data_IF_339948604174
#
_entry.id   IF_339948604174
#
_cell.length_a   1.000
_cell.length_b   1.000
_cell.length_c   1.000
_cell.angle_alpha   90.00
_cell.angle_beta   90.00
_cell.angle_gamma   90.00
#
_symmetry.space_group_name_H-M   'P 1'
#
loop_
_entity.id
_entity.type
_entity.pdbx_description
1 polymer ?
#
# COMPACT_ATOMS: atom_id res chain seq x y z
N UNK A 1 5.61 -10.95 13.63
CA UNK A 1 4.39 -10.55 12.71
C UNK A 1 3.06 -11.21 12.87
N UNK A 2 3.14 -12.36 13.18
CA UNK A 2 1.66 -12.97 13.86
C UNK A 2 0.64 -12.26 14.51
N UNK A 3 1.13 -11.75 15.80
CA UNK A 3 0.68 -10.79 16.83
C UNK A 3 0.15 -9.67 16.22
N UNK A 4 0.94 -9.21 15.27
CA UNK A 4 0.37 -8.22 14.11
C UNK A 4 -0.96 -8.16 13.21
N UNK A 5 -0.92 -9.58 13.14
CA UNK A 5 -1.64 -10.05 12.33
C UNK A 5 -3.09 -10.20 13.24
N UNK A 6 -3.62 -10.97 14.59
CA UNK A 6 -4.46 -10.99 15.13
C UNK A 6 -4.04 -10.18 16.76
N UNK A 7 -4.71 -8.55 16.94
CA UNK A 7 -4.03 -7.54 17.78
C UNK A 7 -5.48 -8.77 18.80
N UNK A 8 -4.55 -8.29 20.74
CA UNK A 8 -5.01 -8.26 21.19
C UNK A 8 -6.60 -7.16 21.53
N UNK A 9 -5.91 -5.60 21.07
CA UNK A 9 -7.48 -5.52 21.02
C UNK A 9 -7.31 -4.15 19.77
N UNK A 10 -8.71 -3.86 19.10
CA UNK A 10 -8.99 -3.48 17.96
C UNK A 10 -8.84 -1.99 18.32
N UNK A 11 -8.80 -1.32 19.17
CA UNK A 11 -8.86 0.19 19.71
C UNK A 11 -7.50 0.46 19.91
N UNK A 12 -6.53 -0.30 20.17
CA UNK A 12 -5.10 -0.68 20.89
C UNK A 12 -4.42 -0.25 19.29
N UNK A 13 -4.75 -1.02 18.22
CA UNK A 13 -4.47 -1.26 17.32
C UNK A 13 -3.97 -0.05 16.08
N UNK A 14 -4.70 1.20 16.36
CA UNK A 14 -4.42 2.33 16.04
C UNK A 14 -3.79 3.27 16.15
N UNK A 15 -3.04 3.03 17.46
CA UNK A 15 -2.05 3.80 18.10
C UNK A 15 -0.54 2.56 18.62
N UNK A 16 -0.55 1.82 18.51
CA UNK A 16 -0.05 0.82 19.12
C UNK A 16 0.14 -0.41 17.90
N UNK A 17 1.52 -0.71 18.12
CA UNK A 17 1.82 -1.81 16.89
C UNK A 17 3.10 -3.26 17.93
N UNK A 18 2.82 -4.41 18.15
CA UNK A 18 3.68 -4.87 18.84
C UNK A 18 4.93 -5.58 17.97
N UNK A 19 5.71 -5.29 18.73
CA UNK A 19 7.31 -5.69 18.58
C UNK A 19 8.11 -6.21 20.10
N UNK A 20 8.71 -7.48 19.29
CA UNK A 20 9.68 -8.10 20.32
C UNK A 20 11.04 -7.33 20.57
N UNK A 21 11.66 -6.61 21.70
CA UNK A 21 12.62 -6.47 22.05
C UNK A 21 13.85 -7.16 22.95
N UNK A 22 15.05 -7.35 22.86
CA UNK A 22 15.72 -8.22 23.02
C UNK A 22 16.69 -6.91 24.60
N UNK A 23 16.24 -7.44 25.27
CA UNK A 23 16.77 -6.44 26.52
C UNK A 23 17.67 -7.20 27.11
N UNK A 24 18.92 -8.06 26.89
CA UNK A 24 19.63 -8.52 27.41
C UNK A 24 20.84 -8.98 26.38
N UNK A 25 21.60 -8.45 26.01
CA UNK A 25 22.36 -8.76 24.88
C UNK A 25 23.71 -10.00 25.45
N UNK A 26 24.23 -9.78 26.73
CA UNK A 26 25.07 -11.13 27.22
C UNK A 26 24.23 -12.82 27.36
N UNK A 27 23.11 -12.91 27.92
CA UNK A 27 22.32 -14.16 28.03
C UNK A 27 21.04 -14.19 26.78
N UNK A 28 21.28 -13.26 25.76
CA UNK A 28 19.65 -13.90 25.07
C UNK A 28 18.70 -13.97 25.39
N UNK A 29 18.30 -13.28 26.76
CA UNK A 29 16.63 -13.30 27.23
C UNK A 29 15.76 -12.47 26.59
N UNK A 30 15.34 -12.97 25.99
CA UNK A 30 13.81 -11.87 25.47
C UNK A 30 12.89 -11.73 26.57
N UNK A 31 12.84 -10.45 27.34
CA UNK A 31 11.63 -10.11 27.83
C UNK A 31 10.80 -10.15 26.68
N UNK A 32 9.42 -10.26 27.30
CA UNK A 32 8.58 -10.37 26.76
C UNK A 32 7.91 -8.83 26.03
N UNK A 33 7.02 -9.03 24.64
CA UNK A 33 5.58 -8.43 24.16
C UNK A 33 5.83 -6.82 24.67
N UNK A 34 6.73 -5.70 23.65
CA UNK A 34 6.65 -4.32 23.56
C UNK A 34 6.12 -4.12 22.84
N UNK A 35 5.19 -2.74 23.59
CA UNK A 35 3.95 -1.92 22.26
C UNK A 35 4.70 -0.85 22.38
N UNK A 36 4.85 -0.70 20.71
CA UNK A 36 5.62 0.60 20.04
C UNK A 36 4.34 1.63 19.54
N UNK A 37 4.43 2.91 19.95
CA UNK A 37 3.79 3.60 19.41
C UNK A 37 3.74 3.65 17.84
N UNK A 38 2.80 3.82 16.79
CA UNK A 38 2.63 3.94 15.56
C UNK A 38 1.34 2.31 15.21
N UNK A 39 0.30 3.05 14.41
CA UNK A 39 -0.63 2.63 13.67
C UNK A 39 -0.25 0.63 13.32
N UNK A 40 -0.69 0.21 13.76
CA UNK A 40 -0.88 -2.01 13.06
C UNK A 40 -1.86 -1.60 12.51
N UNK A 41 -1.17 -1.63 11.12
CA UNK A 41 -1.69 -1.54 9.81
C UNK A 41 -2.38 -2.87 9.18
N UNK A 42 -1.43 -3.73 9.32
CA UNK A 42 -2.15 -5.23 9.43
C UNK A 42 -3.43 -5.87 9.91
N UNK A 43 -3.29 -5.14 11.13
CA UNK A 43 -4.21 -5.43 12.32
C UNK A 43 -5.71 -5.09 12.02
N UNK A 44 -5.53 -3.13 11.57
CA UNK A 44 -6.28 -2.99 10.99
C UNK A 44 -7.40 -3.29 9.70
N UNK A 45 -6.41 -3.85 8.73
CA UNK A 45 -6.53 -4.69 7.43
C UNK A 45 -7.59 -5.80 7.68
N UNK A 46 -7.08 -6.59 8.69
CA UNK A 46 -7.00 -7.91 9.27
C UNK A 46 -9.17 -7.79 9.87
N UNK A 47 -8.81 -7.23 10.53
CA UNK A 47 -10.10 -6.82 10.98
C UNK A 47 -11.39 -5.90 10.61
N UNK A 48 -10.76 -5.00 9.30
CA UNK A 48 -11.94 -4.40 8.70
C UNK A 48 -12.71 -6.00 7.67
N UNK A 49 -11.38 -6.49 6.79
CA UNK A 49 -11.40 -7.55 6.01
C UNK A 49 -12.49 -9.16 6.55
N UNK A 50 -12.79 -9.16 7.81
CA UNK A 50 -13.40 -9.98 9.02
C UNK A 50 -14.73 -9.23 9.33
N UNK A 51 -15.00 -7.90 9.42
CA UNK A 51 -15.99 -7.58 9.50
C UNK A 51 -16.52 -7.13 8.39
N UNK A 52 -15.84 -7.29 6.87
CA UNK A 52 -16.95 -6.89 5.59
C UNK A 52 -17.09 -8.56 5.40
N UNK A 53 -16.48 -9.43 5.14
CA UNK A 53 -17.23 -10.85 5.33
C UNK A 53 -17.85 -11.38 6.33
N UNK A 54 -18.25 -10.93 7.27
CA UNK A 54 -19.23 -11.26 8.53
C UNK A 54 -20.18 -10.63 7.71
N UNK A 55 -20.22 -8.68 7.34
CA UNK A 55 -21.35 -8.13 6.94
C UNK A 55 -21.89 -8.94 6.13
N UNK A 56 -21.34 -9.66 5.01
CA UNK A 56 -21.32 -9.95 3.51
C UNK A 56 -22.29 -11.26 4.09
N UNK A 57 -22.07 -12.42 4.42
CA UNK A 57 -22.45 -13.66 5.61
C UNK A 57 -23.88 -13.10 6.18
N UNK A 58 -24.16 -12.51 6.87
CA UNK A 58 -25.27 -11.91 7.56
C UNK A 58 -26.23 -11.11 6.63
N UNK A 59 -25.97 -11.22 5.43
CA UNK A 59 -26.88 -10.66 4.21
C UNK A 59 -27.80 -8.98 4.17
N UNK A 60 -28.98 -9.42 4.20
CA UNK A 60 -29.44 -8.36 3.74
C UNK A 60 -30.28 -7.67 4.84
N UNK A 61 -29.60 -8.44 6.62
CA UNK A 61 -30.20 -7.32 7.35
C UNK A 61 -28.78 -6.74 8.10
N UNK A 62 -27.34 -6.79 7.11
CA UNK A 62 -26.36 -5.92 7.28
C UNK A 62 -25.95 -4.80 6.48
N UNK A 63 -27.58 -4.62 5.72
CA UNK A 63 -27.57 -3.60 5.00
C UNK A 63 -27.15 -2.06 5.36
N UNK A 64 -27.64 -1.29 6.44
CA UNK A 64 -27.64 -0.72 6.86
C UNK A 64 -25.80 -0.16 7.53
N UNK A 65 -25.53 -1.54 7.64
CA UNK A 65 -24.04 -1.24 8.66
C UNK A 65 -23.66 -0.81 7.01
N UNK A 66 -23.37 -1.65 6.04
CA UNK A 66 -22.74 -1.45 4.72
C UNK A 66 -22.79 0.18 4.55
N UNK A 67 -23.87 0.68 4.18
CA UNK A 67 -24.42 1.71 3.47
C UNK A 67 -23.36 2.51 4.54
N UNK A 68 -23.56 2.49 5.88
CA UNK A 68 -22.79 3.64 6.60
C UNK A 68 -21.28 3.75 6.38
N UNK A 69 -20.73 2.24 6.29
CA UNK A 69 -19.17 2.08 6.06
C UNK A 69 -19.09 2.91 4.71
N UNK A 70 -20.27 3.08 3.80
CA UNK A 70 -19.84 3.01 1.85
C UNK A 70 -19.90 5.12 2.20
N UNK A 71 -21.01 5.80 2.83
CA UNK A 71 -21.01 6.87 3.08
C UNK A 71 -19.90 7.35 3.69
N UNK A 72 -19.05 7.10 4.60
CA UNK A 72 -18.58 7.30 5.88
C UNK A 72 -16.76 7.18 4.92
N UNK A 73 -16.50 6.15 3.61
CA UNK A 73 -15.42 5.89 2.53
C UNK A 73 -15.77 7.01 1.85
N UNK A 74 -17.33 7.53 1.20
CA UNK A 74 -17.11 8.26 0.27
C UNK A 74 -16.89 9.95 1.07
N UNK A 75 -17.14 10.12 2.09
CA UNK A 75 -16.71 11.44 2.64
C UNK A 75 -15.27 11.99 2.96
N UNK A 76 -14.87 10.39 3.61
CA UNK A 76 -13.15 10.32 4.11
C UNK A 76 -12.44 10.75 2.32
N UNK A 77 -12.81 10.58 1.28
CA UNK A 77 -12.58 10.17 -0.39
C UNK A 77 -12.64 11.79 -0.47
N UNK A 78 -13.94 12.30 -0.65
CA UNK A 78 -14.06 13.88 -0.59
C UNK A 78 -13.32 14.58 0.13
N UNK A 79 -12.78 14.42 1.58
CA UNK A 79 -12.12 15.42 2.14
C UNK A 79 -10.48 14.74 2.34
N UNK A 80 -9.60 13.85 1.49
CA UNK A 80 -8.74 13.61 0.36
C UNK A 80 -8.67 14.13 -0.39
N UNK A 81 -9.65 14.38 -1.13
CA UNK A 81 -9.64 15.61 -2.54
C UNK A 81 -9.39 17.06 -2.14
N UNK A 82 -9.80 17.13 -1.03
CA UNK A 82 -9.50 18.89 -0.48
C UNK A 82 -7.42 18.71 -0.04
N UNK A 83 -7.59 17.69 0.96
CA UNK A 83 -5.68 18.00 1.05
C UNK A 83 -5.33 17.91 0.09
N UNK A 84 -5.81 16.79 -1.22
CA UNK A 84 -4.54 16.58 -2.45
C UNK A 84 -4.52 18.36 -3.33
N UNK A 85 -5.33 18.77 -3.13
CA UNK A 85 -5.02 20.27 -3.65
C UNK A 85 -4.20 20.89 -3.16
N UNK A 86 -3.70 20.82 -1.75
CA UNK A 86 -2.40 21.33 -0.72
C UNK A 86 -1.46 20.70 -1.15
N UNK A 87 -1.45 19.07 -1.01
CA UNK A 87 -0.38 18.05 -1.18
C UNK A 87 0.73 18.91 -2.46
N UNK A 88 0.78 20.21 -3.35
CA UNK A 88 1.98 20.11 -4.01
C UNK A 88 2.58 21.04 -3.46
N UNK A 89 2.14 22.24 -2.51
CA UNK A 89 2.93 22.93 -1.88
C UNK A 89 3.61 22.39 -0.73
N UNK A 90 3.09 21.21 -0.01
CA UNK A 90 3.50 19.94 1.25
C UNK A 90 4.62 19.46 0.65
N UNK A 91 4.53 19.14 -0.82
CA UNK A 91 5.57 18.10 -1.14
C UNK A 91 7.03 19.25 -1.71
N UNK A 92 6.34 20.64 -2.03
CA UNK A 92 7.37 21.61 -2.96
C UNK A 92 8.45 21.46 -1.58
N UNK A 93 7.86 21.92 -0.11
CA UNK A 93 8.99 22.00 0.83
C UNK A 93 9.09 20.95 1.55
N UNK A 94 8.78 20.14 1.60
CA UNK A 94 9.18 18.80 1.85
C UNK A 94 10.77 18.50 1.33
N UNK A 95 10.47 18.96 -0.20
CA UNK A 95 11.72 18.22 -1.17
C UNK A 95 12.70 19.19 -0.90
N UNK A 96 12.35 20.70 -0.75
CA UNK A 96 13.81 21.82 -0.49
C UNK A 96 14.06 21.40 1.00
N UNK A 97 13.09 21.45 2.02
CA UNK A 97 13.72 20.98 3.38
C UNK A 97 14.43 19.58 3.54
N UNK A 98 14.85 18.34 2.61
CA UNK A 98 15.28 17.13 2.33
C UNK A 98 16.83 17.39 2.00
N UNK A 99 17.03 18.53 0.83
CA UNK A 99 18.28 19.03 0.18
C UNK A 99 18.86 19.73 1.02
N UNK A 100 18.46 20.84 1.70
CA UNK A 100 19.17 22.08 2.52
C UNK A 100 20.12 20.72 3.37
N UNK A 101 20.00 20.01 4.13
CA UNK A 101 21.47 19.47 4.71
C UNK A 101 22.43 18.52 3.99
N UNK A 102 21.97 18.85 2.77
CA UNK A 102 22.77 17.93 1.78
C UNK A 102 23.83 18.39 1.39
N UNK A 103 25.02 18.03 1.03
CA UNK A 103 26.64 19.01 0.40
C UNK A 103 26.42 18.58 -1.13
N UNK A 104 26.17 17.44 -1.07
CA UNK A 104 26.12 17.02 -3.01
C UNK A 104 24.90 16.06 -3.68
N UNK A 105 23.90 17.10 -3.87
CA UNK A 105 22.49 17.26 -4.60
C UNK A 105 22.82 16.26 -5.54
N UNK A 106 24.26 16.34 -6.42
CA UNK A 106 24.38 15.33 -7.49
C UNK A 106 24.08 14.22 -7.22
N UNK A 107 24.35 13.51 -6.36
CA UNK A 107 24.58 12.36 -6.02
C UNK A 107 22.86 11.79 -5.49
N UNK A 108 22.34 12.32 -5.10
CA UNK A 108 21.39 11.79 -4.94
C UNK A 108 19.83 12.15 -6.08
N UNK A 109 20.28 12.57 -7.20
CA UNK A 109 20.17 12.90 -8.10
C UNK A 109 20.03 11.52 -9.04
N UNK A 110 21.64 11.14 -9.13
CA UNK A 110 21.75 9.78 -9.52
C UNK A 110 21.62 8.72 -9.21
N UNK A 111 21.24 8.78 -7.59
CA UNK A 111 20.26 7.57 -7.02
C UNK A 111 18.94 7.47 -7.36
N UNK A 112 18.06 8.90 -7.64
CA UNK A 112 16.89 8.66 -8.15
C UNK A 112 16.94 8.23 -9.35
N UNK A 113 17.88 8.30 -10.28
CA UNK A 113 17.91 7.96 -11.79
C UNK A 113 18.21 6.31 -11.74
N UNK A 114 18.89 5.96 -10.89
CA UNK A 114 19.23 4.29 -10.85
C UNK A 114 17.95 3.69 -10.16
N UNK A 115 16.89 4.56 -9.40
CA UNK A 115 15.75 4.15 -8.95
C UNK A 115 14.57 3.97 -9.67
N UNK A 116 14.42 4.94 -10.57
CA UNK A 116 13.40 5.18 -11.74
C UNK A 116 13.98 3.90 -12.72
N UNK A 117 15.25 3.46 -13.08
CA UNK A 117 15.76 2.62 -14.22
C UNK A 117 15.37 1.01 -13.51
N UNK A 118 15.68 0.96 -12.01
CA UNK A 118 15.31 -0.15 -11.54
C UNK A 118 13.46 -1.05 -11.81
N UNK A 119 13.13 0.38 -11.65
CA UNK A 119 11.60 0.41 -11.68
C UNK A 119 11.08 0.09 -12.94
N UNK A 120 11.45 0.67 -13.96
CA UNK A 120 11.26 0.25 -14.79
C UNK A 120 11.46 -1.08 -16.11
N UNK A 121 13.22 -1.33 -15.39
CA UNK A 121 13.42 -3.01 -15.53
C UNK A 121 12.15 -3.50 -14.75
N UNK A 122 12.33 -3.84 -13.59
CA UNK A 122 11.43 -4.61 -12.67
C UNK A 122 10.03 -4.41 -13.36
N UNK A 123 9.46 -3.46 -14.11
CA UNK A 123 7.93 -3.51 -14.72
C UNK A 123 8.16 -4.18 -16.28
N UNK A 124 9.11 -3.80 -16.42
CA UNK A 124 9.06 -4.73 -17.81
C UNK A 124 9.71 -6.37 -17.88
N UNK A 125 10.43 -6.64 -16.82
CA UNK A 125 10.66 -7.89 -16.56
C UNK A 125 9.35 -8.86 -16.30
N UNK A 126 8.39 -8.10 -15.21
CA UNK A 126 7.46 -8.64 -14.83
C UNK A 126 6.05 -8.43 -15.66
N UNK A 127 6.41 -7.89 -16.72
CA UNK A 127 5.47 -7.49 -17.66
C UNK A 127 5.82 -8.90 -18.95
N UNK A 128 6.61 -9.03 -19.17
CA UNK A 128 7.20 -10.33 -19.98
C UNK A 128 7.20 -11.11 -19.55
N UNK A 129 6.82 -12.06 -17.72
CA UNK A 129 6.80 -13.05 -17.01
C UNK A 129 5.00 -13.63 -17.09
N UNK A 130 4.55 -12.10 -16.79
CA UNK A 130 2.75 -12.44 -17.08
C UNK A 130 2.99 -12.89 -18.64
N UNK A 131 2.74 -12.44 -19.56
CA UNK A 131 2.86 -13.05 -21.08
C UNK A 131 3.23 -14.32 -21.20
N UNK A 132 4.31 -14.77 -20.87
CA UNK A 132 4.53 -16.16 -20.52
C UNK A 132 3.80 -17.03 -20.00
N UNK A 133 3.52 -16.56 -18.92
CA UNK A 133 2.42 -17.60 -17.80
C UNK A 133 1.06 -17.34 -18.52
N UNK A 134 0.49 -16.24 -19.27
CA UNK A 134 -0.49 -16.47 -20.36
C UNK A 134 -0.70 -17.35 -21.67
N UNK A 135 1.02 -17.66 -21.76
CA UNK A 135 0.62 -18.33 -23.02
C UNK A 135 0.63 -19.80 -22.22
N UNK A 136 1.62 -20.06 -21.56
CA UNK A 136 1.34 -21.87 -20.88
C UNK A 136 -0.20 -21.69 -20.67
N UNK A 137 -1.10 -20.70 -19.90
CA UNK A 137 -2.07 -21.32 -19.06
C UNK A 137 -3.32 -21.13 -20.65
N UNK A 138 -3.17 -20.66 -21.45
CA UNK A 138 -4.34 -20.26 -22.77
C UNK A 138 -3.94 -21.01 -23.86
N UNK A 139 -2.59 -21.19 -23.80
CA UNK A 139 -2.11 -22.50 -25.21
C UNK A 139 -2.49 -21.86 -26.26
N UNK A 140 -2.73 -20.32 -26.35
CA UNK A 140 -3.14 -19.42 -27.37
C UNK A 140 -1.94 -18.55 -27.33
N UNK A 141 -2.18 -17.66 -28.73
CA UNK A 141 -1.02 -16.63 -28.74
C UNK A 141 -1.17 -15.43 -28.13
N UNK A 142 -0.66 -15.50 -26.94
CA UNK A 142 -0.95 -13.98 -26.12
C UNK A 142 -0.82 -12.94 -26.52
N UNK A 143 -0.03 -12.64 -27.76
CA UNK A 143 0.04 -11.04 -28.83
C UNK A 143 -1.17 -10.64 -29.32
N UNK A 144 -1.65 -11.69 -29.02
CA UNK A 144 -3.23 -11.62 -29.85
C UNK A 144 -4.10 -10.11 -28.66
N UNK A 145 -3.76 -10.83 -27.56
CA UNK A 145 -4.45 -10.87 -26.20
C UNK A 145 -3.67 -8.89 -25.72
N UNK A 146 -2.50 -8.55 -26.13
CA UNK A 146 -1.89 -7.73 -26.28
C UNK A 146 -2.06 -6.69 -26.99
N UNK A 147 -2.70 -6.88 -28.11
CA UNK A 147 -2.98 -6.02 -29.38
C UNK A 147 -4.33 -5.71 -29.01
N UNK A 148 -5.22 -5.77 -28.11
CA UNK A 148 -6.91 -5.71 -28.24
C UNK A 148 -6.25 -4.58 -26.39
N UNK A 149 -5.96 -4.80 -25.80
CA UNK A 149 -5.06 -4.25 -24.45
C UNK A 149 -4.69 -3.59 -24.54
N UNK A 150 -3.55 -2.85 -25.58
CA UNK A 150 -2.97 -1.67 -25.72
C UNK A 150 -3.72 -0.44 -25.60
N UNK A 151 -4.97 -0.42 -26.47
CA UNK A 151 -5.51 0.77 -26.11
C UNK A 151 -5.78 1.03 -24.71
N UNK A 152 -6.68 0.76 -24.03
CA UNK A 152 -6.84 0.73 -22.48
C UNK A 152 -5.72 1.30 -22.02
N UNK A 153 -4.19 -0.03 -21.94
CA UNK A 153 -2.92 0.59 -21.89
C UNK A 153 -2.93 1.92 -21.83
N UNK A 154 -2.95 2.25 -22.76
CA UNK A 154 -2.67 3.89 -23.60
C UNK A 154 -3.59 4.50 -22.96
N UNK A 155 -5.16 4.65 -22.82
CA UNK A 155 -5.74 5.45 -22.20
C UNK A 155 -5.27 5.44 -20.42
N UNK A 156 -5.21 4.70 -20.05
CA UNK A 156 -5.11 4.36 -18.15
C UNK A 156 -3.71 4.92 -18.40
N UNK A 157 -2.58 5.23 -19.31
CA UNK A 157 -1.27 6.10 -19.06
C UNK A 157 -1.93 7.46 -19.25
N UNK A 158 -2.60 7.72 -20.21
CA UNK A 158 -2.93 9.09 -20.51
C UNK A 158 -3.73 9.56 -19.20
N UNK A 159 -4.49 8.89 -18.61
CA UNK A 159 -5.64 9.75 -17.60
C UNK A 159 -4.90 9.60 -16.29
N UNK A 160 -3.57 8.60 -16.20
CA UNK A 160 -2.61 8.16 -14.89
C UNK A 160 -3.69 7.52 -13.98
N UNK A 161 -4.60 6.77 -15.00
CA UNK A 161 -5.90 6.45 -13.88
C UNK A 161 -5.70 4.81 -13.68
N UNK A 162 -5.64 3.75 -13.15
CA UNK A 162 -5.44 2.20 -13.93
C UNK A 162 -7.06 1.68 -14.46
#
# INVERSE_FOLDING_TARGET
>A
MFYNFFPDNIVGVTIYQYRTEIVNYTTNEKVGNSTRSGTNMIGVLFCALAFGAAANAVGTVAKPFVNFFEALAATVTKLMSVFLLFTPIGVCFMVVGSLLDRQNIASDFVQLGLFIATVITGLLIYFIIVIIVLWIASRKNPLRLLKYSLEPFLISFATTSP
#
